data_IF_690265475072
#
_entry.id   IF_690265475072
#
_cell.length_a   1.000
_cell.length_b   1.000
_cell.length_c   1.000
_cell.angle_alpha   90.00
_cell.angle_beta   90.00
_cell.angle_gamma   90.00
#
_symmetry.space_group_name_H-M   'P 1'
#
loop_
_entity.id
_entity.type
_entity.pdbx_description
1 polymer ?
#
# COMPACT_ATOMS: atom_id res chain seq x y z
N UNK A 1 -12.21 59.43 -14.70
CA UNK A 1 -12.97 59.56 -13.61
C UNK A 1 -14.09 58.45 -13.85
N UNK A 2 -13.49 57.33 -12.93
CA UNK A 2 -14.49 56.92 -12.30
C UNK A 2 -13.91 56.16 -10.87
N UNK A 3 -14.85 56.14 -9.78
CA UNK A 3 -15.04 56.31 -8.76
C UNK A 3 -14.55 54.51 -8.29
N UNK A 4 -13.77 53.83 -7.46
CA UNK A 4 -13.63 52.90 -6.83
C UNK A 4 -14.79 52.92 -5.55
N UNK A 5 -15.29 51.99 -5.60
CA UNK A 5 -16.27 51.43 -4.63
C UNK A 5 -15.97 50.56 -3.58
N UNK A 6 -15.36 50.68 -2.69
CA UNK A 6 -14.75 50.21 -1.70
C UNK A 6 -15.68 49.63 -0.89
N UNK A 7 -16.14 48.18 -0.64
CA UNK A 7 -17.41 47.37 -0.13
C UNK A 7 -16.76 46.86 1.22
N UNK A 8 -17.06 47.95 2.67
CA UNK A 8 -16.99 47.33 3.63
C UNK A 8 -17.60 46.67 4.22
N UNK A 9 -17.46 44.93 4.72
CA UNK A 9 -17.99 43.87 4.79
C UNK A 9 -17.96 43.96 6.56
N UNK A 10 -19.04 44.65 7.47
CA UNK A 10 -18.99 44.65 8.93
C UNK A 10 -19.79 42.99 9.32
N UNK A 11 -18.33 42.65 10.24
CA UNK A 11 -19.03 41.48 11.20
C UNK A 11 -19.59 41.74 11.95
N UNK A 12 -20.58 41.80 12.30
CA UNK A 12 -21.41 41.78 13.59
C UNK A 12 -21.05 40.57 14.67
N UNK A 13 -20.09 40.72 15.07
CA UNK A 13 -19.89 39.47 16.27
C UNK A 13 -20.82 39.24 16.93
N UNK A 14 -21.86 38.29 17.46
CA UNK A 14 -22.59 38.53 18.19
C UNK A 14 -22.23 37.66 19.44
N UNK A 15 -21.98 38.35 20.40
CA UNK A 15 -21.41 37.13 21.87
C UNK A 15 -22.65 36.80 22.38
N UNK A 16 -22.98 35.43 22.24
CA UNK A 16 -24.01 34.64 23.18
C UNK A 16 -23.15 34.48 24.05
N UNK A 17 -23.70 34.83 25.50
CA UNK A 17 -23.02 34.31 27.01
C UNK A 17 -23.92 33.33 27.10
N UNK A 18 -23.84 31.89 26.61
CA UNK A 18 -24.25 31.18 27.59
C UNK A 18 -23.78 30.36 28.44
N UNK A 19 -24.10 30.56 29.84
CA UNK A 19 -23.37 30.51 31.14
C UNK A 19 -24.18 28.56 31.16
N UNK A 20 -23.32 27.99 30.69
CA UNK A 20 -23.30 26.39 31.10
C UNK A 20 -22.31 25.53 32.12
N UNK A 21 -23.23 25.38 32.74
CA UNK A 21 -22.05 24.76 33.96
C UNK A 21 -21.33 23.58 33.82
N UNK A 22 -20.11 23.08 33.39
CA UNK A 22 -19.22 21.97 32.55
C UNK A 22 -19.27 21.22 34.17
N UNK A 23 -20.18 19.82 34.24
CA UNK A 23 -19.10 18.98 35.29
C UNK A 23 -17.69 18.94 34.95
N UNK A 24 -16.72 19.24 36.03
CA UNK A 24 -15.50 19.02 36.18
C UNK A 24 -15.15 17.60 36.12
N UNK A 25 -13.82 17.21 35.12
CA UNK A 25 -13.53 16.00 34.53
C UNK A 25 -13.53 14.98 33.53
N UNK A 26 -13.48 15.83 32.42
CA UNK A 26 -13.18 15.16 31.05
C UNK A 26 -12.30 15.73 30.44
N UNK A 27 -11.22 15.03 30.74
CA UNK A 27 -10.16 15.60 29.99
C UNK A 27 -9.99 15.11 28.65
N UNK A 28 -10.26 15.71 27.68
CA UNK A 28 -10.50 15.32 26.42
C UNK A 28 -9.06 15.43 25.99
N UNK A 29 -8.06 14.48 25.91
CA UNK A 29 -7.00 14.28 25.06
C UNK A 29 -7.09 14.25 23.56
N UNK A 30 -7.00 15.40 22.64
CA UNK A 30 -7.11 14.94 21.55
C UNK A 30 -6.25 13.80 21.08
N UNK A 31 -7.05 12.51 20.17
CA UNK A 31 -5.59 11.54 19.85
C UNK A 31 -5.38 12.15 18.47
N UNK A 32 -4.51 12.62 18.67
CA UNK A 32 -3.60 13.50 17.47
C UNK A 32 -3.05 11.89 16.41
N UNK A 33 -4.29 11.29 15.81
CA UNK A 33 -3.37 9.81 15.00
C UNK A 33 -2.21 11.16 14.36
N UNK A 34 -0.79 10.63 14.81
CA UNK A 34 0.22 10.88 13.72
C UNK A 34 0.26 10.12 12.32
N UNK A 35 -0.69 10.32 11.18
CA UNK A 35 -0.70 9.69 9.98
C UNK A 35 0.94 9.94 9.42
N UNK A 36 1.50 9.14 9.75
CA UNK A 36 3.05 8.77 9.03
C UNK A 36 3.00 9.96 7.45
N UNK A 37 3.27 10.89 7.89
CA UNK A 37 4.18 11.37 7.06
C UNK A 37 5.12 11.29 6.04
N UNK A 38 4.50 11.07 4.45
CA UNK A 38 4.86 10.79 3.52
C UNK A 38 6.63 11.71 3.05
N UNK A 39 7.81 10.88 3.15
CA UNK A 39 8.80 11.94 3.49
C UNK A 39 9.29 12.67 2.47
N UNK A 40 9.82 13.65 2.05
CA UNK A 40 10.32 14.55 0.98
C UNK A 40 11.25 13.49 0.25
N UNK A 41 11.39 13.85 -0.95
CA UNK A 41 11.96 12.62 -1.99
C UNK A 41 13.32 12.96 -2.00
N UNK A 42 14.02 11.77 -2.17
CA UNK A 42 15.59 11.72 -1.63
C UNK A 42 16.45 11.33 -2.88
N UNK A 43 17.58 11.93 -3.39
CA UNK A 43 18.28 11.44 -4.77
C UNK A 43 18.66 10.21 -4.29
N UNK A 44 18.72 9.23 -5.66
CA UNK A 44 19.64 8.06 -5.34
C UNK A 44 20.14 7.81 -6.58
N UNK A 45 21.37 6.99 -6.63
CA UNK A 45 22.27 6.31 -7.92
C UNK A 45 22.24 4.94 -7.79
N UNK A 46 21.71 4.25 -8.74
CA UNK A 46 21.13 3.17 -8.94
C UNK A 46 23.12 2.13 -9.02
N UNK A 47 22.84 1.02 -8.22
CA UNK A 47 24.09 0.10 -8.09
C UNK A 47 23.88 -1.34 -8.60
N UNK A 48 22.59 -1.54 -8.24
CA UNK A 48 22.31 -3.28 -8.71
C UNK A 48 21.07 -3.18 -8.68
N UNK A 49 20.09 -3.90 -9.50
CA UNK A 49 18.81 -4.84 -9.74
C UNK A 49 19.13 -6.52 -8.88
N UNK A 50 18.50 -6.12 -8.09
CA UNK A 50 18.41 -7.82 -7.15
C UNK A 50 17.19 -8.69 -7.59
N UNK A 51 16.56 -8.07 -8.05
CA UNK A 51 14.91 -8.40 -8.72
C UNK A 51 14.30 -7.50 -9.22
N UNK A 52 12.70 -8.19 -9.61
CA UNK A 52 11.59 -7.19 -10.10
C UNK A 52 11.07 -5.71 -9.13
N UNK A 53 11.27 -6.06 -7.32
CA UNK A 53 10.57 -5.19 -6.45
C UNK A 53 11.95 -4.44 -5.77
N UNK A 54 13.00 -5.20 -6.18
CA UNK A 54 14.01 -5.06 -4.72
C UNK A 54 15.35 -4.78 -6.35
N UNK A 55 16.13 -3.29 -5.26
CA UNK A 55 17.20 -3.10 -5.96
C UNK A 55 18.28 -2.43 -4.90
N UNK A 56 19.37 -2.41 -5.28
CA UNK A 56 21.00 -1.89 -4.25
C UNK A 56 20.92 0.02 -4.83
N UNK A 57 20.71 0.95 -3.91
CA UNK A 57 20.90 2.17 -4.93
C UNK A 57 21.36 2.69 -3.35
N UNK A 58 22.02 4.04 -4.36
CA UNK A 58 22.88 4.82 -3.14
C UNK A 58 22.25 5.91 -2.72
N UNK A 59 22.11 6.32 -1.35
CA UNK A 59 21.64 7.47 -0.68
C UNK A 59 22.59 8.21 -0.07
N UNK A 60 22.50 9.57 -0.29
CA UNK A 60 23.81 10.00 0.27
C UNK A 60 25.21 9.65 0.85
N UNK A 61 25.57 8.70 -0.83
CA UNK A 61 27.28 7.97 -0.31
C UNK A 61 27.16 6.77 0.01
N UNK A 62 26.18 6.17 0.60
CA UNK A 62 26.03 4.82 1.43
C UNK A 62 25.00 4.00 0.73
N UNK A 63 24.98 2.59 0.46
CA UNK A 63 24.37 1.64 -0.60
C UNK A 63 23.54 1.36 0.23
N UNK A 64 21.82 0.91 0.33
CA UNK A 64 21.26 0.21 0.79
C UNK A 64 20.27 -0.79 -0.13
N UNK A 65 19.85 -1.89 0.48
CA UNK A 65 18.88 -2.77 -0.36
C UNK A 65 17.36 -1.84 -0.21
N UNK A 66 17.04 -1.74 -1.30
CA UNK A 66 15.64 -1.11 -1.21
C UNK A 66 14.08 -1.94 -1.50
N UNK A 67 13.26 -2.49 -0.83
CA UNK A 67 12.10 -3.05 -1.36
C UNK A 67 11.25 -2.11 -1.82
N UNK A 68 10.34 -2.75 -2.52
CA UNK A 68 9.83 -1.08 -3.33
C UNK A 68 8.50 -1.73 -2.58
N UNK A 69 7.66 -0.41 -2.10
CA UNK A 69 6.05 -0.25 -1.46
C UNK A 69 4.93 -0.88 -2.14
N UNK A 70 4.32 -1.82 -1.68
CA UNK A 70 3.11 -2.08 -1.78
C UNK A 70 2.96 -2.64 -3.25
N UNK A 71 3.81 -2.97 -3.80
CA UNK A 71 4.31 -4.55 -5.06
C UNK A 71 5.22 -5.69 -4.27
N UNK A 72 4.89 -6.35 -5.49
CA UNK A 72 5.22 -8.06 -5.42
C UNK A 72 5.45 -8.50 -6.86
N UNK A 73 6.80 -8.93 -7.18
CA UNK A 73 6.54 -9.22 -8.53
C UNK A 73 7.20 -10.37 -8.92
N UNK A 74 7.16 -12.02 -9.60
CA UNK A 74 7.37 -12.83 -9.57
C UNK A 74 8.71 -13.23 -9.42
N UNK A 75 8.74 -14.22 -8.24
CA UNK A 75 10.30 -14.55 -7.68
C UNK A 75 11.56 -14.86 -8.77
N UNK A 76 12.20 -14.53 -8.69
CA UNK A 76 13.74 -14.81 -10.06
C UNK A 76 14.67 -15.37 -8.80
N UNK A 77 14.81 -14.81 -7.75
CA UNK A 77 16.24 -14.96 -6.80
C UNK A 77 15.96 -16.02 -6.03
N UNK A 78 14.91 -17.05 -5.44
CA UNK A 78 15.01 -17.65 -4.26
C UNK A 78 15.31 -18.72 -4.72
N UNK A 79 16.63 -19.40 -3.62
CA UNK A 79 17.41 -20.78 -3.95
C UNK A 79 16.64 -21.55 -4.31
N UNK A 80 16.94 -22.98 -4.63
CA UNK A 80 16.22 -23.72 -5.32
C UNK A 80 14.58 -23.37 -6.01
N UNK A 81 14.56 -23.06 -6.35
CA UNK A 81 13.01 -22.17 -6.74
C UNK A 81 13.26 -21.88 -8.68
N UNK A 82 12.43 -22.83 -9.39
CA UNK A 82 12.57 -22.44 -10.97
C UNK A 82 12.07 -20.40 -10.57
N UNK A 83 13.23 -19.83 -11.50
CA UNK A 83 12.01 -18.98 -11.83
C UNK A 83 10.67 -18.67 -12.77
N UNK A 84 10.11 -17.81 -11.36
CA UNK A 84 8.28 -17.84 -11.62
C UNK A 84 7.88 -16.83 -13.25
N UNK A 85 6.75 -17.33 -13.86
CA UNK A 85 6.59 -17.05 -14.88
C UNK A 85 6.70 -15.65 -14.76
N UNK A 86 7.04 -14.83 -15.53
CA UNK A 86 7.38 -13.34 -15.78
C UNK A 86 8.50 -12.60 -14.95
N UNK A 87 8.92 -13.26 -13.84
CA UNK A 87 10.12 -13.30 -12.67
C UNK A 87 11.32 -12.38 -13.84
N UNK A 88 11.36 -13.23 -14.47
CA UNK A 88 13.01 -12.78 -15.68
C UNK A 88 12.52 -11.16 -16.30
N UNK A 89 11.41 -10.98 -16.82
CA UNK A 89 10.47 -9.87 -17.63
C UNK A 89 10.63 -8.72 -16.52
N UNK A 90 10.18 -9.23 -15.38
CA UNK A 90 9.85 -8.12 -14.61
C UNK A 90 11.29 -7.60 -13.68
N UNK A 91 12.13 -8.31 -13.74
CA UNK A 91 13.34 -8.21 -12.95
C UNK A 91 14.11 -7.36 -14.08
N UNK A 92 14.46 -7.85 -15.45
CA UNK A 92 15.01 -6.98 -16.71
C UNK A 92 14.36 -5.76 -17.13
N UNK A 93 12.92 -5.55 -16.52
CA UNK A 93 12.45 -3.93 -16.72
C UNK A 93 12.75 -3.45 -15.56
N UNK A 94 13.03 -3.51 -14.31
CA UNK A 94 13.42 -2.66 -13.07
C UNK A 94 14.93 -2.18 -13.53
N UNK A 95 15.44 -3.23 -13.62
CA UNK A 95 17.16 -2.87 -13.88
C UNK A 95 17.32 -2.22 -15.37
N UNK A 96 16.52 -2.13 -16.72
CA UNK A 96 16.40 -1.72 -17.73
C UNK A 96 16.10 0.18 -17.29
N UNK A 97 14.92 0.41 -16.15
CA UNK A 97 14.23 1.46 -15.78
C UNK A 97 15.62 2.31 -15.25
N UNK A 98 16.09 1.39 -14.38
CA UNK A 98 17.13 2.06 -13.04
C UNK A 98 18.65 2.04 -14.06
N UNK A 99 18.70 1.55 -14.75
CA UNK A 99 19.60 1.80 -15.47
C UNK A 99 20.28 3.13 -16.42
N UNK A 100 18.67 3.53 -17.27
CA UNK A 100 18.62 4.99 -18.42
C UNK A 100 18.08 5.48 -17.22
N UNK A 101 17.90 5.79 -16.39
CA UNK A 101 17.67 6.79 -15.56
C UNK A 101 18.43 8.15 -15.69
N UNK A 102 17.95 9.52 -16.09
CA UNK A 102 18.34 10.21 -15.76
C UNK A 102 18.39 10.58 -14.17
N UNK A 103 17.31 10.74 -13.46
CA UNK A 103 17.16 10.60 -11.99
C UNK A 103 16.39 9.93 -11.45
N UNK A 104 16.92 9.06 -10.31
CA UNK A 104 15.98 8.46 -9.61
C UNK A 104 15.93 9.16 -8.02
N UNK A 105 15.00 8.81 -7.42
CA UNK A 105 14.75 9.20 -6.19
C UNK A 105 13.65 8.50 -5.09
N UNK A 106 13.89 8.25 -4.22
CA UNK A 106 13.36 7.53 -2.96
C UNK A 106 12.13 8.21 -2.32
N UNK A 107 10.90 7.99 -1.92
CA UNK A 107 10.35 8.22 -1.04
C UNK A 107 9.97 7.24 0.47
N UNK A 108 9.94 8.00 1.34
CA UNK A 108 9.65 6.87 2.36
C UNK A 108 8.03 6.91 2.36
N UNK A 109 7.28 6.40 3.40
CA UNK A 109 5.81 6.52 3.66
C UNK A 109 5.75 5.07 4.59
N UNK A 110 5.36 5.98 5.88
CA UNK A 110 5.25 4.81 6.76
C UNK A 110 6.58 4.16 7.31
N UNK A 111 6.57 2.60 7.50
CA UNK A 111 8.01 2.06 8.17
C UNK A 111 9.06 2.33 6.72
N UNK A 112 10.36 2.65 7.50
CA UNK A 112 11.85 2.88 6.38
C UNK A 112 12.40 1.37 6.62
N UNK A 113 11.80 0.36 7.15
CA UNK A 113 12.90 -0.96 7.10
C UNK A 113 12.10 -1.99 7.77
N UNK A 114 12.41 -3.07 6.71
CA UNK A 114 11.46 -3.98 6.57
C UNK A 114 12.38 -5.19 8.28
N UNK A 115 11.98 -6.36 8.32
CA UNK A 115 12.27 -7.31 9.42
C UNK A 115 14.16 -7.86 8.88
N UNK A 116 13.98 -8.06 7.04
CA UNK A 116 15.42 -8.40 6.63
C UNK A 116 16.08 -7.25 6.89
N UNK A 117 16.05 -6.16 7.41
CA UNK A 117 17.01 -4.71 7.34
C UNK A 117 17.02 -4.29 5.87
N UNK A 118 15.93 -4.37 5.01
CA UNK A 118 16.29 -3.94 3.41
C UNK A 118 15.18 -2.63 4.05
N UNK A 119 15.55 -0.95 3.36
CA UNK A 119 14.85 -0.21 3.20
C UNK A 119 13.67 -0.19 2.24
N UNK A 120 12.28 0.56 3.07
CA UNK A 120 10.92 0.49 2.40
C UNK A 120 10.67 1.90 1.80
N UNK A 121 10.13 1.89 0.38
CA UNK A 121 10.50 2.92 -0.12
C UNK A 121 9.49 3.04 -1.70
N UNK A 122 8.95 4.26 -2.07
CA UNK A 122 8.73 4.59 -3.67
C UNK A 122 9.78 4.80 -4.39
N UNK A 123 9.86 4.03 -5.13
CA UNK A 123 10.92 4.67 -6.54
C UNK A 123 10.45 5.49 -7.26
N UNK A 124 11.30 6.43 -7.75
CA UNK A 124 10.94 7.43 -8.79
C UNK A 124 11.69 7.38 -9.86
N UNK A 125 11.67 7.34 -10.75
CA UNK A 125 12.68 7.47 -12.35
C UNK A 125 12.03 8.39 -12.81
N UNK A 126 12.63 9.20 -13.24
CA UNK A 126 12.26 10.19 -14.14
C UNK A 126 11.17 11.40 -14.22
N UNK A 127 10.70 11.39 -12.66
CA UNK A 127 9.51 11.69 -12.02
C UNK A 127 8.01 11.04 -12.40
N UNK A 128 8.59 9.61 -12.54
CA UNK A 128 7.44 8.39 -12.73
C UNK A 128 7.46 7.70 -11.70
N UNK A 129 6.27 6.76 -11.50
CA UNK A 129 6.41 5.85 -10.41
C UNK A 129 6.84 4.52 -10.99
N UNK A 130 8.20 4.02 -9.81
CA UNK A 130 8.34 2.86 -11.25
C UNK A 130 7.18 1.13 -10.33
N UNK A 131 6.69 1.73 -9.22
CA UNK A 131 5.88 0.62 -8.67
C UNK A 131 4.81 0.88 -10.15
N UNK A 132 4.31 2.07 -9.98
CA UNK A 132 2.94 2.00 -10.94
C UNK A 132 3.88 1.53 -12.72
N UNK A 133 4.55 2.16 -13.07
CA UNK A 133 5.31 1.48 -14.24
C UNK A 133 5.03 -0.02 -14.55
N UNK A 134 5.79 -0.78 -13.32
CA UNK A 134 5.68 -2.02 -13.36
C UNK A 134 4.06 -2.47 -13.25
N UNK A 135 3.12 -2.10 -12.28
CA UNK A 135 1.59 -2.78 -12.43
C UNK A 135 1.20 -2.46 -13.73
N UNK A 136 1.23 -1.81 -14.16
CA UNK A 136 0.84 -1.09 -15.49
C UNK A 136 1.23 -1.75 -16.57
N UNK A 137 2.06 -2.40 -16.15
CA UNK A 137 2.67 -3.51 -17.97
C UNK A 137 2.41 -5.30 -16.81
N UNK A 138 1.83 -4.98 -15.97
CA UNK A 138 1.37 -6.54 -15.42
C UNK A 138 2.82 -7.08 -14.70
N UNK A 139 3.67 -6.68 -14.43
CA UNK A 139 4.93 -6.87 -13.75
C UNK A 139 4.97 -7.35 -12.66
N UNK A 140 4.52 -6.52 -12.02
CA UNK A 140 3.52 -6.65 -10.33
C UNK A 140 2.19 -6.43 -10.39
N UNK A 141 2.42 -7.57 -9.45
CA UNK A 141 0.70 -7.30 -8.57
C UNK A 141 0.87 -6.15 -7.47
N UNK A 142 -0.37 -5.92 -6.71
CA UNK A 142 -0.57 -4.99 -5.58
C UNK A 142 -0.25 -6.05 -4.10
N UNK A 143 0.99 -5.87 -3.45
CA UNK A 143 1.21 -6.49 -2.41
C UNK A 143 1.50 -6.12 -1.38
N UNK A 144 1.56 -6.65 0.09
CA UNK A 144 2.05 -6.65 1.54
C UNK A 144 1.86 -4.73 1.72
N UNK A 145 0.17 -4.37 1.53
CA UNK A 145 0.31 -3.28 2.54
C UNK A 145 -0.38 -3.14 3.88
N UNK A 146 0.20 -2.48 4.68
CA UNK A 146 0.43 -2.81 5.94
C UNK A 146 0.00 -1.64 6.48
N UNK A 147 -0.44 -0.69 5.56
CA UNK A 147 -1.44 0.49 5.94
C UNK A 147 -1.86 1.68 5.04
N UNK A 148 -2.18 2.91 5.62
CA UNK A 148 -2.54 3.93 4.11
C UNK A 148 -1.04 4.43 3.69
N UNK A 149 -1.27 3.70 2.12
CA UNK A 149 0.10 4.44 1.60
C UNK A 149 -0.31 5.68 0.45
N UNK A 150 0.32 6.24 0.34
CA UNK A 150 -0.38 7.98 -0.22
C UNK A 150 -0.56 7.33 -2.08
N UNK A 151 0.29 6.19 -2.37
CA UNK A 151 -0.11 6.23 -3.74
C UNK A 151 -0.59 4.70 -4.00
N UNK A 152 -1.20 4.37 -3.19
CA UNK A 152 -2.00 2.72 -3.28
C UNK A 152 -3.09 3.06 -4.66
N UNK A 153 -4.13 4.03 -4.59
CA UNK A 153 -4.93 4.53 -5.55
C UNK A 153 -4.76 4.16 -6.45
N UNK A 154 -3.25 4.95 -6.93
CA UNK A 154 -2.71 5.00 -8.25
C UNK A 154 -2.65 3.47 -8.69
N UNK A 155 -1.93 2.91 -7.91
CA UNK A 155 -1.24 1.35 -8.31
C UNK A 155 -2.84 0.69 -8.50
N UNK A 156 -3.62 0.32 -7.40
CA UNK A 156 -5.12 0.08 -7.76
C UNK A 156 -5.63 -0.16 -9.19
N UNK A 157 -5.73 1.56 -9.65
CA UNK A 157 -6.40 1.88 -10.83
C UNK A 157 -5.65 1.31 -11.86
N UNK A 158 -4.12 1.20 -12.10
CA UNK A 158 -3.75 0.85 -12.61
C UNK A 158 -3.19 -0.61 -12.85
N UNK A 159 -3.36 -1.43 -11.56
CA UNK A 159 -3.52 -3.16 -11.81
C UNK A 159 -4.82 -3.50 -12.70
N UNK A 160 -5.95 -2.89 -11.76
CA UNK A 160 -7.50 -2.95 -12.61
C UNK A 160 -7.20 -3.24 -14.03
N UNK A 161 -6.96 -1.70 -14.77
CA UNK A 161 -6.40 -1.80 -16.34
C UNK A 161 -5.39 -2.95 -16.78
N UNK A 162 -4.54 -3.40 -16.03
CA UNK A 162 -3.56 -4.19 -16.14
C UNK A 162 -4.59 -6.07 -16.22
N UNK A 163 -5.09 -6.43 -15.24
CA UNK A 163 -6.36 -7.26 -14.90
C UNK A 163 -6.87 -7.61 -16.08
N UNK A 164 -7.83 -6.38 -16.48
CA UNK A 164 -8.67 -6.49 -17.36
C UNK A 164 -8.06 -6.52 -18.66
N UNK A 165 -7.13 -5.98 -18.83
CA UNK A 165 -6.32 -6.53 -20.38
C UNK A 165 -5.16 -8.12 -20.59
N UNK A 166 -5.47 -8.82 -19.30
CA UNK A 166 -4.69 -10.08 -19.20
C UNK A 166 -3.12 -9.78 -19.41
N UNK A 167 -2.46 -8.43 -19.09
CA UNK A 167 -1.05 -8.43 -19.54
C UNK A 167 -0.38 -8.91 -18.57
N UNK A 168 0.99 -9.32 -18.78
CA UNK A 168 1.53 -9.76 -17.90
C UNK A 168 1.76 -11.17 -16.92
N UNK A 169 2.01 -11.14 -15.56
CA UNK A 169 1.36 -11.86 -15.21
C UNK A 169 -0.23 -12.72 -14.76
N UNK A 170 -1.17 -11.41 -15.06
CA UNK A 170 -2.70 -12.01 -15.57
C UNK A 170 -2.89 -12.45 -16.37
N UNK A 171 -1.93 -12.85 -17.59
CA UNK A 171 -2.05 -14.02 -18.45
C UNK A 171 -1.66 -15.68 -17.83
N UNK A 172 -1.22 -15.69 -16.76
CA UNK A 172 -0.90 -16.64 -16.08
C UNK A 172 -0.58 -16.67 -14.83
N UNK A 173 -1.63 -16.63 -13.79
CA UNK A 173 -1.44 -15.84 -12.17
C UNK A 173 -0.63 -16.85 -11.24
N UNK A 174 -1.34 -18.09 -11.29
CA UNK A 174 -0.73 -18.93 -10.62
C UNK A 174 0.83 -19.53 -10.80
N UNK A 175 1.01 -19.61 -12.19
CA UNK A 175 2.60 -19.87 -12.51
C UNK A 175 3.29 -18.39 -12.29
N UNK A 176 2.78 -17.34 -12.08
CA UNK A 176 3.63 -16.30 -11.50
C UNK A 176 3.82 -16.24 -10.27
N UNK A 177 2.83 -16.85 -9.32
CA UNK A 177 2.82 -16.74 -7.96
C UNK A 177 2.44 -17.91 -7.17
N UNK A 178 3.11 -19.11 -7.53
CA UNK A 178 2.57 -20.89 -7.01
C UNK A 178 2.73 -20.60 -5.83
N UNK A 179 3.06 -19.93 -5.13
CA UNK A 179 2.75 -20.18 -3.75
C UNK A 179 1.49 -19.74 -3.24
N UNK A 180 0.87 -18.74 -4.17
CA UNK A 180 -0.45 -18.15 -3.92
C UNK A 180 -1.92 -19.50 -3.99
N UNK A 181 -1.20 -20.36 -4.92
CA UNK A 181 -2.54 -20.95 -5.33
C UNK A 181 -2.50 -22.54 -3.88
N UNK A 182 -1.94 -22.52 -2.92
CA UNK A 182 -1.99 -23.58 -2.16
C UNK A 182 -3.40 -23.32 -1.53
N UNK A 183 -4.37 -22.51 -1.46
CA UNK A 183 -5.84 -22.63 -1.94
C UNK A 183 -7.02 -23.05 -2.92
N UNK A 184 -6.65 -24.05 -3.39
CA UNK A 184 -7.56 -24.97 -4.02
C UNK A 184 -8.78 -24.80 -4.25
N UNK A 185 -9.23 -23.60 -5.18
CA UNK A 185 -10.36 -24.12 -5.74
C UNK A 185 -10.27 -22.84 -6.99
N UNK A 186 -10.27 -23.58 -8.24
CA UNK A 186 -10.58 -23.23 -10.22
C UNK A 186 -11.70 -22.77 -9.81
N UNK A 187 -11.90 -21.57 -9.80
CA UNK A 187 -13.28 -21.16 -10.77
C UNK A 187 -13.23 -19.36 -10.74
N UNK A 188 -13.36 -18.99 -12.64
CA UNK A 188 -13.89 -17.84 -13.44
C UNK A 188 -14.35 -16.71 -12.14
N UNK A 189 -13.57 -15.48 -12.20
CA UNK A 189 -13.94 -14.13 -11.48
C UNK A 189 -15.73 -13.37 -11.62
N UNK A 190 -16.63 -14.46 -11.07
CA UNK A 190 -17.79 -13.60 -10.99
C UNK A 190 -17.90 -13.20 -9.74
N UNK A 191 -18.03 -12.12 -9.66
CA UNK A 191 -18.44 -11.32 -8.21
C UNK A 191 -19.30 -11.80 -7.48
N UNK A 192 -17.90 -12.53 -6.38
CA UNK A 192 -17.94 -12.98 -5.25
C UNK A 192 -18.27 -12.63 -4.32
N UNK A 193 -18.87 -11.82 -2.88
CA UNK A 193 -18.22 -11.00 -1.73
C UNK A 193 -17.00 -12.51 -1.09
N UNK A 194 -15.97 -11.91 -0.62
CA UNK A 194 -15.30 -12.53 0.35
C UNK A 194 -16.42 -12.80 1.39
N UNK A 195 -16.60 -14.38 1.36
CA UNK A 195 -17.56 -14.91 2.60
C UNK A 195 -16.85 -15.28 3.37
N UNK A 196 -15.43 -14.87 3.99
CA UNK A 196 -14.75 -15.21 4.98
C UNK A 196 -13.58 -14.38 5.66
N UNK A 197 -13.64 -13.88 6.82
CA UNK A 197 -13.36 -12.75 8.05
C UNK A 197 -12.14 -13.19 8.17
N UNK A 198 -11.48 -12.19 9.34
CA UNK A 198 -10.65 -12.80 10.25
C UNK A 198 -11.63 -12.04 11.73
N UNK A 199 -11.50 -12.86 12.88
CA UNK A 199 -11.73 -12.66 14.35
C UNK A 199 -10.63 -12.94 14.92
N UNK A 200 -10.46 -12.00 16.10
CA UNK A 200 -9.58 -12.33 17.58
C UNK A 200 -10.16 -13.56 18.56
N UNK A 201 -9.78 -13.98 19.26
CA UNK A 201 -10.40 -14.70 20.22
C UNK A 201 -11.26 -13.68 21.24
N UNK A 202 -10.47 -12.55 21.43
CA UNK A 202 -11.04 -11.43 22.26
C UNK A 202 -11.77 -10.55 22.38
N UNK A 203 -12.07 -10.46 20.34
CA UNK A 203 -12.48 -9.02 19.88
C UNK A 203 -14.01 -9.43 19.66
N UNK A 204 -14.46 -8.08 19.20
CA UNK A 204 -15.81 -8.31 19.24
C UNK A 204 -16.25 -7.48 17.23
N UNK A 205 -14.82 -7.56 16.60
CA UNK A 205 -15.18 -7.32 15.03
C UNK A 205 -14.40 -8.39 14.46
N UNK A 206 -14.91 -8.53 13.00
CA UNK A 206 -14.29 -9.24 12.27
C UNK A 206 -13.72 -7.90 11.12
N UNK A 207 -12.65 -8.76 10.53
CA UNK A 207 -11.58 -7.87 9.71
C UNK A 207 -11.23 -8.61 8.37
N UNK A 208 -11.04 -7.72 7.32
CA UNK A 208 -10.77 -8.16 6.06
C UNK A 208 -9.36 -8.82 5.43
N UNK A 209 -8.49 -9.09 6.86
CA UNK A 209 -7.07 -9.60 6.85
C UNK A 209 -6.74 -9.72 8.04
N UNK A 210 -5.88 -10.64 8.08
CA UNK A 210 -5.04 -11.47 10.07
C UNK A 210 -4.19 -10.23 10.39
N UNK A 211 -3.82 -9.58 9.66
CA UNK A 211 -2.78 -8.28 10.29
C UNK A 211 -3.56 -6.96 10.71
N UNK A 212 -5.22 -6.79 10.28
CA UNK A 212 -5.56 -5.73 10.88
C UNK A 212 -5.75 -5.92 12.40
N UNK A 213 -5.27 -4.61 12.79
CA UNK A 213 -5.30 -4.53 14.76
C UNK A 213 -4.48 -5.04 15.16
N UNK A 214 -3.49 -5.97 15.16
CA UNK A 214 -2.31 -6.17 16.20
C UNK A 214 -3.23 -7.63 16.53
N UNK A 215 -3.91 -8.06 15.71
CA UNK A 215 -4.58 -9.33 16.16
C UNK A 215 -3.84 -10.33 16.28
N UNK A 216 -3.61 -11.27 17.94
CA UNK A 216 -2.43 -12.37 18.09
C UNK A 216 -3.92 -13.58 17.17
N UNK A 217 -2.94 -14.35 16.97
CA UNK A 217 -2.70 -15.14 16.47
C UNK A 217 -4.91 -15.42 15.96
N UNK A 218 -4.87 -14.63 15.05
CA UNK A 218 -6.49 -14.47 14.24
C UNK A 218 -7.32 -16.12 13.28
N UNK A 219 -8.17 -16.42 13.53
CA UNK A 219 -8.84 -17.18 13.05
C UNK A 219 -9.62 -16.57 12.08
N UNK A 220 -9.81 -17.35 11.00
CA UNK A 220 -10.36 -17.31 9.51
C UNK A 220 -11.80 -18.07 9.47
N UNK A 221 -12.95 -17.38 9.69
CA UNK A 221 -13.94 -17.82 10.19
C UNK A 221 -15.31 -17.24 8.61
N UNK A 222 -16.65 -17.99 8.20
CA UNK A 222 -17.29 -17.44 7.52
C UNK A 222 -17.59 -16.14 7.73
N UNK A 223 -18.06 -14.95 6.74
CA UNK A 223 -18.47 -14.07 7.61
C UNK A 223 -19.89 -14.02 8.23
N UNK A 224 -21.01 -15.09 7.78
CA UNK A 224 -22.08 -14.98 8.24
C UNK A 224 -21.87 -15.73 9.67
N UNK A 225 -21.02 -16.71 9.93
CA UNK A 225 -20.88 -17.24 11.35
C UNK A 225 -19.83 -15.90 12.18
N UNK A 226 -19.14 -15.08 11.67
CA UNK A 226 -18.66 -14.04 12.84
C UNK A 226 -20.34 -13.02 12.85
N UNK A 227 -21.10 -12.92 11.91
CA UNK A 227 -22.39 -12.06 12.45
C UNK A 227 -23.16 -12.71 13.29
N UNK A 228 -23.25 -13.92 13.33
CA UNK A 228 -24.33 -14.84 14.12
C UNK A 228 -23.83 -14.88 15.34
N UNK A 229 -22.41 -14.97 15.41
CA UNK A 229 -21.54 -14.79 16.59
C UNK A 229 -21.65 -13.54 17.55
N UNK A 230 -22.22 -12.40 16.72
CA UNK A 230 -22.26 -10.74 17.09
C UNK A 230 -20.93 -9.72 16.40
N UNK A 231 -20.46 -10.98 15.68
CA UNK A 231 -19.35 -9.82 15.43
C UNK A 231 -19.66 -8.78 14.49
N UNK A 232 -19.06 -7.36 14.63
CA UNK A 232 -19.29 -6.41 13.70
C UNK A 232 -18.05 -6.26 12.83
N UNK A 233 -18.42 -5.08 11.57
CA UNK A 233 -17.24 -4.84 10.98
C UNK A 233 -16.11 -4.01 11.56
N UNK A 234 -15.30 -4.28 11.17
CA UNK A 234 -14.11 -3.37 11.47
C UNK A 234 -13.93 -2.22 10.85
N UNK A 235 -14.04 -1.20 11.24
CA UNK A 235 -13.98 0.34 10.41
C UNK A 235 -12.93 0.66 9.57
N UNK A 236 -11.20 0.06 10.54
CA UNK A 236 -9.93 0.27 9.46
C UNK A 236 -9.99 -0.51 8.47
N UNK A 237 -10.64 -1.47 7.95
CA UNK A 237 -10.59 -2.65 7.01
C UNK A 237 -11.76 -2.83 6.13
N UNK A 238 -12.84 -2.26 6.67
CA UNK A 238 -14.15 -2.44 5.98
C UNK A 238 -15.05 -0.77 6.01
#
# INVERSE_FOLDING_TARGET
MNKLRKVTLSFILSLLLITGVMPAGTTYSPVVSVEAAVSKKQTAKFVKAVDGDTAKLSVKGRTYTFRFLAVDTPETVKPNTPVAFMGKRASDYTKSELKKAKKIQIQYDGNKTDKYGRKLAWIWVDGKLLQDKLVKKGYARIYYIYGKYKYTNILQKSEKKARKKKLGIWKNYSAAFPDSSSSKNTTTPTKKSNNYVWVSRSGSKYHSYAGCSGMKNPSKIKKADAVSKGYTACKKCY
#
